data_IF_954207900288
#
_entry.id   IF_954207900288
#
_cell.length_a   1.000
_cell.length_b   1.000
_cell.length_c   1.000
_cell.angle_alpha   90.00
_cell.angle_beta   90.00
_cell.angle_gamma   90.00
#
_symmetry.space_group_name_H-M   'P 1'
#
loop_
_entity.id
_entity.type
_entity.pdbx_description
1 polymer ?
#
# COMPACT_ATOMS: atom_id res chain seq x y z
N UNK A 1 -36.08 3.89 -42.17
CA UNK A 1 -35.54 3.78 -40.76
C UNK A 1 -34.33 3.20 -40.58
N UNK A 2 -33.30 3.59 -40.73
CA UNK A 2 -31.90 2.76 -40.64
C UNK A 2 -31.38 2.90 -39.34
N UNK A 3 -31.59 2.28 -38.21
CA UNK A 3 -31.18 1.79 -36.74
C UNK A 3 -29.61 1.56 -37.14
N UNK A 4 -28.86 2.60 -37.25
CA UNK A 4 -27.01 2.53 -37.30
C UNK A 4 -26.47 1.89 -35.88
N UNK A 5 -25.77 0.51 -35.96
CA UNK A 5 -25.34 -0.05 -35.54
C UNK A 5 -24.39 1.21 -34.57
N UNK A 6 -24.67 1.62 -33.07
CA UNK A 6 -24.01 2.18 -32.32
C UNK A 6 -22.86 1.28 -31.61
N UNK A 7 -23.03 -0.03 -31.65
CA UNK A 7 -22.21 -0.93 -31.22
C UNK A 7 -20.82 -0.91 -31.93
N UNK A 8 -20.55 -0.11 -33.17
CA UNK A 8 -19.04 -0.11 -33.60
C UNK A 8 -18.72 1.64 -33.51
N UNK A 9 -19.60 2.42 -33.11
CA UNK A 9 -18.71 3.15 -33.09
C UNK A 9 -17.99 4.27 -31.67
N UNK A 10 -18.33 2.99 -30.55
CA UNK A 10 -17.29 3.07 -29.53
C UNK A 10 -15.74 2.09 -30.33
N UNK A 11 -14.95 2.51 -30.87
CA UNK A 11 -13.49 1.94 -30.89
C UNK A 11 -13.04 2.18 -29.38
N UNK A 12 -12.50 1.27 -28.17
CA UNK A 12 -12.30 1.56 -27.28
C UNK A 12 -10.36 1.78 -27.75
N UNK A 13 -9.68 2.91 -26.79
CA UNK A 13 -8.72 3.43 -26.96
C UNK A 13 -7.85 1.96 -26.86
N UNK A 14 -6.99 1.94 -27.76
CA UNK A 14 -5.63 0.77 -27.94
C UNK A 14 -5.43 0.52 -26.84
N UNK A 15 -5.64 0.01 -25.66
CA UNK A 15 -5.32 -0.96 -24.50
C UNK A 15 -4.06 -1.47 -24.20
N UNK A 16 -2.45 -0.56 -24.74
CA UNK A 16 -1.49 -1.00 -24.06
C UNK A 16 -1.75 -2.04 -22.85
N UNK A 17 -0.91 -3.33 -22.99
CA UNK A 17 -1.32 -4.40 -21.82
C UNK A 17 0.56 -3.60 -21.81
N UNK A 18 0.18 -3.00 -20.51
CA UNK A 18 1.18 -2.33 -19.78
C UNK A 18 1.92 -3.80 -18.93
N UNK A 19 2.97 -4.29 -19.23
CA UNK A 19 3.51 -5.13 -18.95
C UNK A 19 3.63 -4.74 -17.17
N UNK A 20 2.66 -5.85 -16.48
CA UNK A 20 2.88 -6.41 -15.06
C UNK A 20 4.66 -6.24 -14.66
N UNK A 21 4.88 -5.20 -13.67
CA UNK A 21 6.01 -5.48 -13.31
C UNK A 21 5.61 -5.84 -11.74
N UNK A 22 6.54 -6.64 -11.98
CA UNK A 22 6.71 -8.11 -10.67
C UNK A 22 6.88 -6.92 -9.16
N UNK A 23 6.35 -6.71 -8.25
CA UNK A 23 6.41 -6.43 -7.46
C UNK A 23 7.20 -6.98 -6.37
N UNK A 24 8.40 -6.32 -5.97
CA UNK A 24 9.37 -7.16 -5.34
C UNK A 24 8.61 -7.57 -3.78
N UNK A 25 8.82 -9.00 -3.58
CA UNK A 25 8.12 -9.82 -2.22
C UNK A 25 8.07 -9.45 -1.54
N UNK A 26 9.23 -7.78 -1.00
CA UNK A 26 9.20 -7.23 0.27
C UNK A 26 8.17 -6.52 0.07
N UNK A 27 7.83 -5.58 -1.12
CA UNK A 27 7.15 -4.24 -0.93
C UNK A 27 5.49 -5.03 -0.62
N UNK A 28 5.35 -6.48 -1.82
CA UNK A 28 4.29 -7.23 -1.34
C UNK A 28 3.77 -7.14 0.36
N UNK A 29 4.93 -7.52 0.52
CA UNK A 29 4.69 -7.95 2.23
C UNK A 29 4.89 -6.71 3.29
N UNK A 30 5.33 -5.56 2.55
CA UNK A 30 5.00 -4.59 3.50
C UNK A 30 3.22 -4.06 3.35
N UNK A 31 2.51 -3.79 1.99
CA UNK A 31 2.01 -3.37 1.60
C UNK A 31 0.52 -4.25 2.55
N UNK A 32 0.86 -5.90 2.06
CA UNK A 32 0.14 -6.22 3.10
C UNK A 32 0.00 -6.80 4.54
N UNK A 33 0.71 -5.88 5.40
CA UNK A 33 0.90 -6.09 6.67
C UNK A 33 0.11 -4.32 7.28
N UNK A 34 -0.02 -3.68 6.29
CA UNK A 34 -0.52 -2.20 6.74
C UNK A 34 -1.94 -2.53 5.90
N UNK A 35 -2.32 -2.85 5.13
CA UNK A 35 -3.72 -3.49 4.41
C UNK A 35 -4.81 -3.81 5.27
N UNK A 36 -4.25 -4.86 6.50
CA UNK A 36 -4.46 -6.03 7.40
C UNK A 36 -4.34 -5.28 8.54
N UNK A 37 -3.76 -4.07 8.39
CA UNK A 37 -3.49 -3.63 10.16
C UNK A 37 -5.54 -3.76 10.75
N UNK A 38 -5.36 -4.07 12.04
CA UNK A 38 -6.29 -4.00 12.68
C UNK A 38 -5.80 -4.25 13.93
N UNK A 39 -6.86 -4.24 15.45
CA UNK A 39 -6.39 -4.16 16.77
C UNK A 39 -5.79 -5.42 17.12
N UNK A 40 -6.25 -6.22 16.75
CA UNK A 40 -5.52 -7.97 16.96
C UNK A 40 -4.53 -7.94 16.39
N UNK A 41 -3.98 -7.54 15.04
CA UNK A 41 -2.69 -7.53 14.24
C UNK A 41 -1.38 -6.46 14.41
N UNK A 42 -2.09 -5.15 15.11
CA UNK A 42 -0.99 -4.24 15.52
C UNK A 42 0.09 -4.23 16.22
N UNK A 43 0.39 -5.36 16.96
CA UNK A 43 1.71 -5.84 17.73
C UNK A 43 2.39 -6.40 16.85
N UNK A 44 1.85 -7.94 15.86
CA UNK A 44 2.54 -8.49 14.84
C UNK A 44 3.07 -7.58 13.45
N UNK A 45 2.62 -6.91 13.09
CA UNK A 45 2.36 -5.54 12.25
C UNK A 45 4.21 -4.53 12.67
N UNK A 46 4.01 -3.78 13.65
CA UNK A 46 4.68 -3.18 14.44
C UNK A 46 6.02 -4.04 14.35
N UNK A 47 6.24 -5.35 14.90
CA UNK A 47 7.43 -6.38 15.08
C UNK A 47 7.91 -6.71 13.81
N UNK A 48 6.94 -6.83 13.27
CA UNK A 48 7.65 -6.56 11.15
C UNK A 48 8.29 -5.57 11.47
N UNK A 49 7.74 -4.78 11.11
CA UNK A 49 7.83 -3.28 10.33
C UNK A 49 9.44 -3.01 11.57
N UNK A 50 9.87 -3.26 12.54
CA UNK A 50 11.07 -3.22 13.32
C UNK A 50 11.89 -3.44 12.68
N UNK A 51 11.46 -5.09 11.81
CA UNK A 51 12.90 -5.43 11.43
C UNK A 51 13.41 -5.38 10.46
N UNK A 52 12.55 -4.71 9.15
CA UNK A 52 13.14 -3.88 8.00
C UNK A 52 14.51 -3.31 7.89
N UNK A 53 15.19 -3.30 6.71
CA UNK A 53 16.43 -3.05 6.60
C UNK A 53 16.07 -1.47 6.15
N UNK A 54 16.15 -0.35 7.63
CA UNK A 54 15.43 1.00 7.43
C UNK A 54 16.81 1.70 6.91
N UNK A 55 17.68 1.25 6.47
CA UNK A 55 18.69 2.18 6.02
C UNK A 55 19.11 2.04 4.22
N UNK A 56 18.13 0.88 3.90
CA UNK A 56 17.62 0.88 2.77
C UNK A 56 16.91 1.61 2.14
N UNK A 57 17.21 2.56 1.21
CA UNK A 57 16.61 4.41 1.25
C UNK A 57 15.18 3.57 0.18
N UNK A 58 15.42 2.73 -0.66
CA UNK A 58 14.03 2.27 -1.56
C UNK A 58 13.03 1.14 -0.84
N UNK A 59 13.85 -0.02 0.42
CA UNK A 59 12.76 0.11 1.42
C UNK A 59 11.70 1.10 2.25
N UNK A 60 12.59 1.72 2.55
CA UNK A 60 12.41 2.67 3.65
C UNK A 60 11.24 3.61 3.16
N UNK A 61 11.47 4.34 1.53
CA UNK A 61 10.77 5.27 0.96
C UNK A 61 9.10 4.46 0.72
N UNK A 62 9.46 3.32 -0.09
CA UNK A 62 8.54 2.51 0.05
C UNK A 62 7.62 2.38 1.23
N UNK A 63 7.99 2.07 2.50
CA UNK A 63 7.00 1.46 3.78
C UNK A 63 6.56 2.89 3.84
N UNK A 64 7.38 4.38 4.35
CA UNK A 64 6.95 5.75 4.49
C UNK A 64 5.43 5.91 3.39
N UNK A 65 5.75 5.58 2.15
CA UNK A 65 4.53 5.71 1.45
C UNK A 65 3.30 4.84 1.58
N UNK A 66 3.33 3.74 1.63
CA UNK A 66 2.29 2.95 2.69
C UNK A 66 1.97 3.12 3.90
N UNK A 67 2.66 3.85 4.55
CA UNK A 67 2.24 4.16 6.40
C UNK A 67 1.51 5.71 6.05
N UNK A 68 2.18 6.30 5.17
CA UNK A 68 1.26 7.98 4.92
C UNK A 68 0.34 8.01 3.93
N UNK A 69 -0.08 6.31 3.47
CA UNK A 69 -1.53 6.33 2.62
C UNK A 69 -2.95 5.91 3.54
N UNK A 70 -3.51 6.57 4.29
CA UNK A 70 -4.81 6.27 5.18
C UNK A 70 -6.04 5.57 4.48
N UNK A 71 -5.53 5.27 3.23
CA UNK A 71 -6.66 4.57 2.62
C UNK A 71 -6.26 3.60 2.38
N UNK A 72 -5.25 3.41 2.72
CA UNK A 72 -4.52 1.70 2.46
C UNK A 72 -5.26 0.49 3.37
N UNK A 73 -5.29 0.89 4.80
CA UNK A 73 -6.51 0.27 5.37
C UNK A 73 -8.12 0.30 5.28
N UNK A 74 -8.75 -0.70 6.05
CA UNK A 74 -9.98 -0.48 6.11
C UNK A 74 -10.52 1.07 6.74
N UNK A 75 -11.45 2.14 6.99
CA UNK A 75 -12.08 3.02 7.33
C UNK A 75 -11.51 3.10 9.03
N UNK A 76 -12.35 2.25 9.60
CA UNK A 76 -12.28 1.91 10.76
C UNK A 76 -11.15 1.21 11.23
N UNK A 77 -10.00 0.94 10.70
CA UNK A 77 -8.40 0.59 10.84
C UNK A 77 -7.72 1.69 10.94
N UNK A 78 -7.66 2.65 10.36
CA UNK A 78 -7.07 3.90 10.33
C UNK A 78 -6.73 4.36 11.45
N UNK A 79 -7.19 4.50 12.87
CA UNK A 79 -6.89 4.88 14.37
C UNK A 79 -5.86 3.59 14.59
N UNK A 80 -5.65 2.59 14.17
CA UNK A 80 -4.64 1.41 14.03
C UNK A 80 -3.33 1.52 13.25
N UNK A 81 -3.79 2.03 12.35
CA UNK A 81 -2.69 2.45 11.46
C UNK A 81 -1.52 3.62 12.00
N UNK A 82 -2.30 4.74 12.66
CA UNK A 82 -1.67 5.89 13.91
C UNK A 82 -1.18 5.34 14.65
N UNK A 83 -1.56 4.17 15.26
CA UNK A 83 -0.94 3.66 16.54
C UNK A 83 0.25 2.96 16.20
N UNK A 84 0.55 2.31 14.87
CA UNK A 84 1.80 1.51 14.82
C UNK A 84 3.17 2.90 14.16
N UNK A 85 2.39 3.37 13.28
CA UNK A 85 3.44 4.91 13.23
C UNK A 85 3.80 5.29 14.60
N UNK A 86 3.09 5.17 15.71
CA UNK A 86 3.51 5.84 17.07
C UNK A 86 4.34 4.96 17.63
N UNK A 87 4.26 4.35 17.32
CA UNK A 87 4.85 2.41 17.85
C UNK A 87 6.41 2.64 17.05
N UNK A 88 6.49 2.99 16.14
CA UNK A 88 7.36 3.07 15.04
C UNK A 88 8.28 3.98 15.47
N UNK A 89 7.68 5.69 15.63
CA UNK A 89 8.64 6.64 15.90
C UNK A 89 9.67 6.23 17.20
N UNK A 90 9.24 5.45 18.32
CA UNK A 90 10.15 4.91 19.67
C UNK A 90 11.36 4.30 19.21
N UNK A 91 11.41 3.86 18.12
CA UNK A 91 12.24 2.77 17.54
C UNK A 91 13.12 3.95 16.39
N UNK A 92 12.76 4.61 15.18
CA UNK A 92 12.74 5.49 14.20
C UNK A 92 12.14 6.64 14.56
N UNK A 93 12.95 7.74 15.43
CA UNK A 93 12.60 9.54 15.39
C UNK A 93 12.11 9.86 13.94
N UNK A 94 12.31 9.69 12.79
CA UNK A 94 12.86 10.15 11.90
C UNK A 94 11.55 9.68 10.65
N UNK A 95 10.94 8.79 11.38
CA UNK A 95 9.42 8.39 10.63
C UNK A 95 8.16 8.73 10.85
N UNK A 96 8.09 9.78 11.56
CA UNK A 96 6.93 10.28 12.13
C UNK A 96 7.10 12.05 11.67
#
# INVERSE_FOLDING_TARGET
>A
MLIDNAYFTCIPPEVEEQPLVESEPLHDFIYFLLSNVSRVRMELTVRCLRKLDWSDPVVAEFAIHCLSNPLLPRYSDVPHLASVVAELCSCHEWIG
#
